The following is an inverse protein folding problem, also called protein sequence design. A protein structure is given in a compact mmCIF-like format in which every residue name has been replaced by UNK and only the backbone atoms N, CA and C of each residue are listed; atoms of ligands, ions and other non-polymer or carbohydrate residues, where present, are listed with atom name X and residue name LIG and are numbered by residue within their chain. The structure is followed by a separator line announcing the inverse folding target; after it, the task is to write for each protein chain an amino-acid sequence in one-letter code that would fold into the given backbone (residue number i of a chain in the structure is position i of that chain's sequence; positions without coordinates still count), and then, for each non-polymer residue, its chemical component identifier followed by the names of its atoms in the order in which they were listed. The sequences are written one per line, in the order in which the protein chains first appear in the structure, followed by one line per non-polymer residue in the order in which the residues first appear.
data_IF_488605654750
#
_entry.id   IF_488605654750
#
_cell.length_a   1.000
_cell.length_b   1.000
_cell.length_c   1.000
_cell.angle_alpha   90.00
_cell.angle_beta   90.00
_cell.angle_gamma   90.00
#
_symmetry.space_group_name_H-M   'P 1'
#
loop_
_entity.id
_entity.type
_entity.pdbx_description
1 polymer ?
#
# COMPACT_ATOMS: atom_id res chain seq x y z
N UNK A 1 1.94 -32.29 12.15
CA UNK A 1 1.71 -31.34 13.37
C UNK A 1 1.47 -30.24 12.88
N UNK A 2 -0.02 -30.43 12.27
CA UNK A 2 -0.51 -28.97 11.94
C UNK A 2 -2.30 -29.18 12.28
N UNK A 3 -2.35 -30.61 12.27
CA UNK A 3 -4.08 -31.01 12.55
C UNK A 3 -4.46 -31.37 13.58
N UNK A 4 -5.46 -30.77 14.30
CA UNK A 4 -6.76 -30.50 15.48
C UNK A 4 -6.09 -29.60 16.63
N UNK A 5 -6.28 -28.33 16.12
CA UNK A 5 -6.95 -27.27 16.91
C UNK A 5 -8.81 -27.80 16.70
N UNK A 6 -9.21 -28.50 17.75
CA UNK A 6 -11.04 -28.02 16.97
C UNK A 6 -11.27 -26.93 17.03
N UNK A 7 -11.39 -26.32 16.56
CA UNK A 7 -12.26 -25.13 16.40
C UNK A 7 -13.17 -25.05 15.72
N UNK A 8 -14.21 -24.73 16.43
CA UNK A 8 -15.93 -24.81 15.78
C UNK A 8 -15.72 -23.72 14.53
N UNK A 9 -16.70 -23.77 13.66
CA UNK A 9 -17.21 -22.96 12.98
C UNK A 9 -17.25 -21.61 13.20
N UNK A 10 -17.86 -21.31 14.29
CA UNK A 10 -17.40 -19.68 14.40
C UNK A 10 -16.26 -19.14 14.89
N UNK A 11 -14.98 -19.56 15.30
CA UNK A 11 -13.96 -19.34 15.87
C UNK A 11 -13.10 -19.62 14.82
N UNK A 12 -13.54 -20.78 13.72
CA UNK A 12 -13.09 -20.36 11.81
C UNK A 12 -12.99 -18.88 11.54
N UNK A 13 -14.20 -18.90 11.41
CA UNK A 13 -15.36 -17.48 10.56
C UNK A 13 -14.11 -16.04 11.16
N UNK A 14 -14.09 -16.08 12.83
CA UNK A 14 -13.56 -14.91 13.46
C UNK A 14 -12.24 -15.08 13.07
N UNK A 15 -11.22 -16.54 13.10
CA UNK A 15 -10.18 -15.79 13.18
C UNK A 15 -9.75 -15.46 11.30
N UNK A 16 -10.19 -15.95 10.15
CA UNK A 16 -10.14 -15.62 9.04
C UNK A 16 -10.53 -14.36 8.88
N UNK A 17 -11.41 -13.66 10.10
CA UNK A 17 -11.55 -12.20 9.44
C UNK A 17 -10.21 -11.46 10.34
N UNK A 18 -9.93 -12.13 11.46
CA UNK A 18 -8.86 -11.66 12.02
C UNK A 18 -7.73 -11.27 10.96
N UNK A 19 -7.23 -12.47 10.90
CA UNK A 19 -5.99 -12.72 9.29
C UNK A 19 -5.87 -12.17 8.21
N UNK A 20 -7.71 -11.67 7.91
CA UNK A 20 -7.59 -10.40 6.74
C UNK A 20 -7.11 -9.60 6.72
N UNK A 21 -7.59 -9.22 8.50
CA UNK A 21 -7.37 -7.65 8.95
C UNK A 21 -5.94 -7.47 9.38
N UNK A 22 -5.33 -8.61 9.95
CA UNK A 22 -3.69 -8.78 10.11
C UNK A 22 -3.02 -8.13 8.86
N UNK A 23 -3.08 -9.27 7.88
CA UNK A 23 -2.67 -8.75 6.38
C UNK A 23 -3.07 -7.81 5.76
N UNK A 24 -4.06 -6.78 5.48
CA UNK A 24 -4.28 -5.70 5.83
C UNK A 24 -3.37 -4.75 6.25
N UNK A 25 -3.14 -4.35 7.51
CA UNK A 25 -2.06 -4.28 8.43
C UNK A 25 -0.78 -4.11 7.55
N UNK A 26 -0.29 -5.68 7.67
CA UNK A 26 0.85 -5.84 6.78
C UNK A 26 1.45 -5.35 5.74
N UNK A 27 0.14 -5.46 4.69
CA UNK A 27 0.24 -4.89 3.27
C UNK A 27 0.34 -3.60 3.63
N UNK A 28 -0.33 -2.31 4.47
CA UNK A 28 0.08 -0.80 4.40
C UNK A 28 1.54 -0.62 5.27
N UNK A 29 1.95 -1.54 5.86
CA UNK A 29 3.20 -1.28 6.18
C UNK A 29 4.07 -1.44 5.62
N UNK A 30 3.95 -2.48 4.65
CA UNK A 30 5.28 -2.80 3.66
C UNK A 30 4.63 -1.84 2.63
N UNK A 31 3.82 -0.48 2.39
CA UNK A 31 3.66 0.14 1.44
C UNK A 31 4.52 1.63 2.07
N UNK A 32 3.86 1.75 3.67
CA UNK A 32 4.80 3.01 4.37
C UNK A 32 6.37 2.72 3.82
N UNK A 33 6.67 1.59 4.21
CA UNK A 33 8.09 1.28 4.17
C UNK A 33 8.71 1.60 2.22
N UNK A 34 7.99 1.16 1.92
CA UNK A 34 8.64 1.30 0.13
C UNK A 34 8.01 2.73 -0.25
N UNK A 35 7.08 3.67 0.24
CA UNK A 35 7.02 5.08 -0.14
C UNK A 35 8.03 5.66 0.74
N UNK A 36 8.42 4.87 2.04
CA UNK A 36 9.23 6.24 2.69
C UNK A 36 11.05 6.25 2.11
N UNK A 37 11.03 4.92 1.73
CA UNK A 37 12.20 4.69 0.77
C UNK A 37 12.31 5.08 -0.46
N UNK A 38 11.05 5.19 -1.41
CA UNK A 38 11.37 5.97 -2.71
C UNK A 38 11.35 7.24 -2.60
N UNK A 39 10.70 7.62 -1.53
CA UNK A 39 10.58 9.66 -1.87
C UNK A 39 11.55 10.06 -1.04
N UNK A 40 12.03 9.46 0.13
CA UNK A 40 13.67 9.71 0.61
C UNK A 40 14.48 9.53 -0.66
N UNK A 41 14.62 9.35 -1.37
CA UNK A 41 16.20 9.13 -2.55
C UNK A 41 15.57 10.42 -3.27
N UNK A 42 14.54 10.73 -3.67
CA UNK A 42 13.82 11.88 -4.64
C UNK A 42 13.66 12.96 -3.51
N UNK A 43 13.55 13.05 -2.50
CA UNK A 43 13.14 14.13 -1.85
C UNK A 43 14.34 14.92 -1.13
N UNK A 44 14.91 13.77 -0.33
CA UNK A 44 16.15 14.12 0.84
C UNK A 44 17.49 14.05 -0.18
N UNK A 45 17.96 14.98 -1.19
CA UNK A 45 19.01 15.43 -1.54
C UNK A 45 20.47 15.72 -1.13
N UNK A 46 20.22 16.38 0.01
CA UNK A 46 21.28 16.64 1.03
C UNK A 46 20.90 16.27 2.33
N UNK A 47 21.85 16.48 3.37
CA UNK A 47 21.49 15.78 4.66
C UNK A 47 20.37 17.10 5.18
N UNK A 48 19.61 16.55 6.10
CA UNK A 48 18.32 17.87 5.87
C UNK A 48 19.13 17.79 7.63
N UNK A 49 18.46 19.70 8.23
CA UNK A 49 18.56 19.79 9.28
C UNK A 49 17.86 19.01 10.10
N UNK A 50 17.70 19.87 11.03
CA UNK A 50 16.85 19.80 12.68
C UNK A 50 15.43 18.88 12.08
N UNK A 51 15.02 19.67 11.02
CA UNK A 51 13.76 19.49 11.27
C UNK A 51 13.96 19.58 9.09
N UNK A 52 12.45 19.00 8.61
CA UNK A 52 12.41 19.61 6.70
C UNK A 52 12.01 20.76 6.87
N UNK A 53 12.74 21.09 5.84
CA UNK A 53 12.58 22.50 5.01
C UNK A 53 11.28 22.75 4.35
N UNK A 54 10.20 23.70 4.45
CA UNK A 54 9.05 23.33 3.46
C UNK A 54 9.08 22.99 2.20
N UNK A 55 10.10 22.69 1.61
CA UNK A 55 10.48 21.97 -0.15
C UNK A 55 10.44 20.82 0.14
N UNK A 56 11.25 20.45 1.35
CA UNK A 56 11.43 18.93 1.83
C UNK A 56 9.88 17.99 2.03
N UNK A 57 9.54 18.98 3.01
CA UNK A 57 8.50 18.41 3.27
C UNK A 57 6.94 18.63 2.29
N UNK A 58 6.96 19.88 1.69
CA UNK A 58 6.00 19.52 0.10
C UNK A 58 6.20 18.43 -0.80
N UNK A 59 7.67 18.29 -1.45
CA UNK A 59 8.10 17.02 -1.81
C UNK A 59 7.68 16.18 -1.39
N UNK A 60 7.94 15.38 0.33
CA UNK A 60 7.51 14.08 0.43
C UNK A 60 6.09 14.05 0.65
N UNK A 61 5.00 15.27 0.86
CA UNK A 61 3.27 14.68 0.47
C UNK A 61 3.40 14.57 -0.92
N UNK A 62 3.69 15.18 -2.00
CA UNK A 62 3.46 15.09 -3.43
C UNK A 62 3.95 14.05 -3.69
N UNK A 63 5.12 13.38 -3.53
CA UNK A 63 5.93 12.05 -3.83
C UNK A 63 4.77 10.97 -3.58
N UNK A 64 3.58 10.89 -2.40
CA UNK A 64 3.20 10.17 -2.21
C UNK A 64 1.64 9.71 -2.80
N UNK A 65 1.41 11.42 -2.77
CA UNK A 65 0.18 11.10 -3.80
C UNK A 65 0.23 11.63 -5.29
N UNK A 66 1.54 11.64 -6.14
CA UNK A 66 1.53 11.45 -7.12
C UNK A 66 1.54 10.07 -7.35
N UNK A 67 2.43 9.02 -5.96
CA UNK A 67 1.99 7.61 -6.43
C UNK A 67 0.70 7.00 -6.37
N UNK A 68 -0.03 7.46 -5.87
CA UNK A 68 -1.00 6.99 -5.75
C UNK A 68 -2.00 7.25 -6.76
N UNK A 69 -2.16 8.53 -7.07
CA UNK A 69 -2.73 8.87 -8.30
C UNK A 69 -2.62 8.36 -9.55
N UNK A 70 -1.04 8.09 -9.65
CA UNK A 70 -0.64 7.42 -11.17
C UNK A 70 -1.32 5.74 -10.80
N UNK A 71 -0.88 5.14 -10.03
CA UNK A 71 -1.19 3.46 -9.49
C UNK A 71 -3.01 3.66 -9.96
N UNK A 72 -3.50 4.53 -9.36
CA UNK A 72 -4.83 4.19 -9.71
C UNK A 72 -5.86 4.76 -10.98
N UNK A 73 -4.69 5.55 -11.62
CA UNK A 73 -4.81 5.72 -13.09
C UNK A 73 -4.54 4.25 -13.92
N UNK A 74 -3.89 4.18 -13.68
CA UNK A 74 -2.85 2.64 -14.72
C UNK A 74 -3.94 1.83 -14.31
N UNK A 75 -4.40 1.56 -13.07
CA UNK A 75 -5.22 0.63 -12.99
C UNK A 75 -6.64 0.51 -13.55
N UNK A 76 -7.43 1.84 -13.27
CA UNK A 76 -8.60 2.56 -14.19
C UNK A 76 -8.39 2.38 -15.45
N UNK A 77 -7.10 2.41 -16.34
CA UNK A 77 -6.73 1.82 -17.61
C UNK A 77 -7.10 0.70 -17.94
N UNK A 78 -5.89 -0.12 -17.31
CA UNK A 78 -6.49 -2.01 -17.52
C UNK A 78 -7.64 -2.13 -17.42
N UNK A 79 -8.33 -1.85 -16.35
CA UNK A 79 -9.95 -2.79 -16.55
C UNK A 79 -10.64 -1.70 -17.31
N UNK A 80 -10.88 -0.20 -17.75
CA UNK A 80 -11.28 -0.22 -18.82
C UNK A 80 -10.86 -1.07 -19.84
N UNK A 81 -9.86 -1.22 -20.50
CA UNK A 81 -9.03 -2.43 -21.80
C UNK A 81 -9.52 -3.22 -21.36
N UNK A 82 -9.52 -4.00 -20.30
CA UNK A 82 -10.35 -5.69 -20.19
C UNK A 82 -11.89 -5.42 -20.46
N UNK A 83 -12.45 -4.42 -19.76
CA UNK A 83 -13.93 -4.18 -20.76
C UNK A 83 -14.08 -4.06 -21.88
N UNK A 84 -13.31 -3.49 -22.76
CA UNK A 84 -13.23 -3.28 -24.31
C UNK A 84 -12.74 -4.31 -24.73
N UNK A 85 -12.33 -5.47 -24.28
CA UNK A 85 -11.10 -6.77 -24.94
C UNK A 85 -12.30 -7.71 -24.60
N UNK A 86 -13.21 -7.55 -23.68
CA UNK A 86 -14.04 -9.02 -23.21
C UNK A 86 -15.53 -8.73 -23.85
N UNK A 87 -15.65 -7.42 -24.58
CA UNK A 87 -16.70 -7.34 -25.71
C UNK A 87 -17.05 -8.10 -27.13
N UNK A 88 -15.65 -9.27 -27.48
CA UNK A 88 -15.57 -9.61 -28.66
C UNK A 88 -15.45 -10.81 -28.49
#
# INVERSE_FOLDING_TARGET
MADQLPLDDATKKELQTFMENEQAQQRLNASIHSFTSMCWDKCITATPGNSFSRSESSCLANCVERFLDTSLYIVNRIEHQRVQSGAQ
#
